data_IF_467694366877
#
_entry.id   IF_467694366877
#
_cell.length_a   1.000
_cell.length_b   1.000
_cell.length_c   1.000
_cell.angle_alpha   90.00
_cell.angle_beta   90.00
_cell.angle_gamma   90.00
#
_symmetry.space_group_name_H-M   'P 1'
#
loop_
_entity.id
_entity.type
_entity.pdbx_description
1 polymer ?
#
# COMPACT_ATOMS: atom_id res chain seq x y z
N UNK A 1 49.92 -37.29 -47.90
CA UNK A 1 49.51 -36.72 -46.72
C UNK A 1 48.96 -35.46 -47.18
N UNK A 2 48.66 -34.80 -48.26
CA UNK A 2 48.32 -34.03 -49.07
C UNK A 2 46.44 -34.19 -48.76
N UNK A 3 46.14 -35.22 -49.46
CA UNK A 3 44.65 -36.04 -50.08
C UNK A 3 43.95 -36.36 -48.46
N UNK A 4 44.94 -36.61 -47.51
CA UNK A 4 44.09 -37.22 -46.01
C UNK A 4 43.30 -35.74 -45.38
N UNK A 5 44.59 -34.92 -45.74
CA UNK A 5 43.72 -33.58 -44.85
C UNK A 5 42.62 -32.86 -45.71
N UNK A 6 42.31 -32.63 -47.17
CA UNK A 6 41.57 -32.20 -47.63
C UNK A 6 40.19 -33.30 -47.04
N UNK A 7 40.36 -34.72 -47.29
CA UNK A 7 39.57 -35.56 -47.18
C UNK A 7 38.51 -35.48 -45.45
N UNK A 8 39.63 -35.10 -44.60
CA UNK A 8 39.00 -34.88 -43.43
C UNK A 8 38.26 -33.20 -42.89
N UNK A 9 38.67 -32.16 -43.80
CA UNK A 9 38.33 -31.13 -44.14
C UNK A 9 36.78 -31.13 -44.27
N UNK A 10 36.23 -31.65 -45.62
CA UNK A 10 35.06 -31.88 -46.34
C UNK A 10 34.01 -32.81 -45.16
N UNK A 11 34.15 -34.03 -44.13
CA UNK A 11 33.41 -34.59 -43.43
C UNK A 11 32.89 -34.09 -42.48
N UNK A 12 33.78 -32.49 -42.33
CA UNK A 12 33.34 -31.48 -40.90
C UNK A 12 32.00 -30.63 -41.46
N UNK A 13 31.70 -30.65 -42.72
CA UNK A 13 30.40 -29.53 -42.66
C UNK A 13 29.15 -30.31 -43.39
N UNK A 14 28.77 -31.71 -43.04
CA UNK A 14 28.11 -32.47 -43.40
C UNK A 14 26.82 -32.26 -42.06
N UNK A 15 25.96 -32.55 -42.59
CA UNK A 15 24.58 -32.17 -41.88
C UNK A 15 23.29 -33.36 -42.60
N UNK A 16 22.39 -33.61 -42.28
CA UNK A 16 21.40 -34.70 -42.02
C UNK A 16 21.16 -34.25 -43.81
N UNK A 17 21.14 -33.98 -44.64
CA UNK A 17 21.17 -33.51 -45.81
C UNK A 17 21.81 -34.14 -46.67
N UNK A 18 23.09 -34.01 -46.07
CA UNK A 18 24.23 -34.52 -47.25
C UNK A 18 24.23 -35.27 -47.84
N UNK A 19 24.62 -35.05 -49.00
CA UNK A 19 24.55 -36.22 -50.24
C UNK A 19 25.73 -36.83 -50.31
N UNK A 20 25.97 -38.11 -51.34
CA UNK A 20 27.75 -39.04 -51.45
C UNK A 20 28.30 -37.52 -52.56
N UNK A 21 27.64 -36.59 -53.22
CA UNK A 21 28.57 -35.56 -53.91
C UNK A 21 30.05 -34.82 -52.77
N UNK A 22 29.71 -34.72 -51.40
CA UNK A 22 29.78 -34.32 -50.37
C UNK A 22 31.34 -35.09 -50.21
N UNK A 23 31.69 -36.22 -50.41
CA UNK A 23 32.40 -37.25 -50.14
C UNK A 23 33.78 -36.83 -50.57
N UNK A 24 34.95 -37.51 -50.19
CA UNK A 24 36.11 -37.67 -51.34
C UNK A 24 35.95 -38.84 -52.03
N UNK A 25 35.71 -38.51 -53.15
CA UNK A 25 35.33 -39.55 -54.42
C UNK A 25 36.95 -39.55 -55.33
N UNK A 26 37.02 -40.83 -55.83
CA UNK A 26 38.18 -41.29 -56.28
C UNK A 26 37.63 -41.44 -57.78
N UNK A 27 38.41 -40.79 -58.37
CA UNK A 27 38.08 -40.89 -60.12
C UNK A 27 39.56 -41.92 -60.72
N UNK A 28 39.33 -43.14 -61.21
CA UNK A 28 40.04 -44.19 -61.33
C UNK A 28 39.30 -44.96 -62.32
N UNK A 29 39.27 -44.62 -63.97
CA UNK A 29 38.75 -45.35 -64.83
C UNK A 29 39.59 -45.81 -65.62
N UNK A 30 39.26 -47.29 -66.27
CA UNK A 30 40.14 -47.65 -67.41
C UNK A 30 39.24 -48.66 -68.37
N UNK A 31 40.03 -48.41 -69.83
CA UNK A 31 39.14 -48.84 -70.65
C UNK A 31 38.82 -50.55 -70.58
N UNK A 32 37.61 -51.21 -71.00
CA UNK A 32 38.06 -52.34 -70.96
C UNK A 32 39.28 -53.34 -71.76
N UNK A 33 39.85 -52.50 -72.77
CA UNK A 33 41.18 -53.00 -73.56
C UNK A 33 42.55 -52.89 -72.29
N UNK A 34 42.56 -52.13 -71.22
CA UNK A 34 43.39 -52.24 -70.60
C UNK A 34 44.14 -53.31 -70.04
N UNK A 35 45.75 -53.24 -69.85
CA UNK A 35 46.20 -54.76 -69.74
C UNK A 35 46.25 -54.44 -68.00
N UNK A 36 46.07 -55.76 -67.26
CA UNK A 36 45.85 -55.86 -65.93
C UNK A 36 47.09 -55.45 -65.13
N UNK A 37 48.61 -55.36 -66.15
CA UNK A 37 49.54 -55.11 -65.56
C UNK A 37 49.83 -53.45 -65.28
N UNK A 38 49.14 -52.80 -65.96
CA UNK A 38 48.39 -50.85 -66.26
C UNK A 38 48.08 -50.96 -64.63
N UNK A 39 47.08 -51.91 -64.64
CA UNK A 39 46.08 -51.86 -63.51
C UNK A 39 46.71 -52.10 -62.07
N UNK A 40 47.68 -53.25 -62.11
CA UNK A 40 48.58 -53.37 -60.67
C UNK A 40 49.90 -52.29 -60.66
N UNK A 41 49.94 -51.53 -61.43
CA UNK A 41 51.31 -50.63 -61.36
C UNK A 41 50.07 -49.37 -60.60
N UNK A 42 49.17 -48.50 -61.23
CA UNK A 42 48.44 -48.08 -60.36
C UNK A 42 48.19 -48.10 -58.99
N UNK A 43 47.41 -49.58 -58.86
CA UNK A 43 47.71 -49.78 -57.33
C UNK A 43 48.50 -49.84 -56.55
N UNK A 44 49.65 -50.01 -57.08
CA UNK A 44 50.93 -50.18 -56.22
C UNK A 44 51.41 -48.45 -56.19
N UNK A 45 51.27 -47.38 -57.18
CA UNK A 45 51.32 -46.44 -57.19
C UNK A 45 50.98 -45.68 -56.11
N UNK A 46 49.17 -46.06 -55.92
CA UNK A 46 48.45 -45.10 -54.61
C UNK A 46 47.63 -46.40 -54.29
N UNK A 47 48.47 -46.25 -53.01
CA UNK A 47 47.80 -46.88 -51.60
C UNK A 47 46.65 -46.71 -51.25
N UNK A 48 46.08 -45.81 -51.57
CA UNK A 48 45.00 -45.19 -50.83
C UNK A 48 43.70 -45.40 -52.57
N UNK A 49 44.12 -45.94 -53.15
CA UNK A 49 42.90 -46.40 -54.33
C UNK A 49 42.44 -47.49 -54.32
N UNK A 50 40.75 -48.16 -53.69
CA UNK A 50 40.13 -48.66 -53.15
C UNK A 50 39.63 -50.10 -54.45
N UNK A 51 39.89 -49.25 -55.70
CA UNK A 51 39.61 -49.94 -56.66
C UNK A 51 39.88 -49.48 -58.24
N UNK A 52 39.39 -50.51 -59.04
CA UNK A 52 39.69 -49.60 -60.58
C UNK A 52 37.50 -49.96 -60.69
N UNK A 53 37.33 -48.78 -61.82
CA UNK A 53 36.03 -48.91 -62.47
C UNK A 53 36.49 -49.05 -64.08
N UNK A 54 35.94 -50.41 -64.47
CA UNK A 54 36.32 -50.72 -66.06
C UNK A 54 34.78 -50.46 -66.56
N UNK A 55 35.10 -48.85 -67.55
CA UNK A 55 33.85 -48.08 -68.71
C UNK A 55 34.76 -48.00 -69.76
N UNK A 56 33.54 -48.01 -70.95
CA UNK A 56 34.22 -47.75 -72.17
C UNK A 56 33.37 -46.51 -72.01
N UNK A 57 33.53 -44.75 -73.23
CA UNK A 57 32.49 -43.85 -73.13
C UNK A 57 31.42 -44.29 -73.54
N UNK A 58 30.85 -45.35 -74.02
CA UNK A 58 29.63 -44.99 -73.56
C UNK A 58 28.58 -46.29 -72.81
N UNK A 59 29.32 -47.04 -71.83
CA UNK A 59 29.16 -48.43 -71.47
C UNK A 59 29.80 -48.44 -69.94
N UNK A 60 29.10 -49.27 -69.13
CA UNK A 60 29.94 -49.22 -67.85
C UNK A 60 29.51 -50.63 -67.70
N UNK A 61 30.77 -51.53 -67.47
CA UNK A 61 31.12 -52.78 -67.29
C UNK A 61 31.11 -53.73 -65.91
N UNK A 62 31.85 -52.84 -65.01
CA UNK A 62 31.67 -53.09 -63.59
C UNK A 62 33.05 -52.38 -62.84
N UNK A 63 33.09 -53.08 -61.68
CA UNK A 63 34.11 -52.58 -60.72
C UNK A 63 34.84 -53.74 -60.48
N UNK A 64 36.31 -53.58 -60.06
CA UNK A 64 37.32 -54.49 -59.07
C UNK A 64 37.73 -53.90 -58.10
N UNK A 65 37.34 -54.26 -57.02
CA UNK A 65 38.08 -53.66 -55.45
C UNK A 65 39.44 -54.11 -55.65
N UNK A 66 40.13 -53.25 -55.09
CA UNK A 66 41.48 -53.59 -54.69
C UNK A 66 41.97 -54.81 -54.42
N UNK A 67 41.48 -54.83 -52.97
CA UNK A 67 41.03 -56.61 -51.96
C UNK A 67 40.96 -57.64 -53.00
N UNK A 68 40.11 -57.38 -54.28
CA UNK A 68 39.57 -58.83 -54.95
C UNK A 68 41.02 -58.94 -56.03
N UNK A 69 41.25 -57.98 -56.66
CA UNK A 69 41.95 -57.72 -57.27
C UNK A 69 43.53 -58.55 -57.09
N UNK A 70 43.84 -57.99 -55.71
CA UNK A 70 45.44 -58.47 -54.99
C UNK A 70 45.17 -60.18 -54.47
N UNK A 71 43.59 -60.57 -53.87
CA UNK A 71 43.84 -61.77 -53.68
C UNK A 71 43.19 -62.59 -55.08
N UNK A 72 43.56 -62.44 -56.32
CA UNK A 72 43.65 -63.00 -57.82
C UNK A 72 45.10 -63.14 -57.83
N UNK A 73 45.86 -61.95 -57.67
CA UNK A 73 46.91 -61.61 -57.96
C UNK A 73 47.87 -62.43 -57.35
N UNK A 74 47.34 -62.83 -56.10
CA UNK A 74 48.07 -63.67 -55.05
C UNK A 74 47.99 -65.44 -54.93
N UNK A 75 46.93 -65.84 -55.92
CA UNK A 75 46.26 -67.30 -55.71
C UNK A 75 47.07 -67.78 -56.63
N UNK A 76 46.83 -69.27 -56.75
CA UNK A 76 47.89 -69.53 -57.54
C UNK A 76 47.52 -69.66 -59.24
N UNK A 77 48.55 -69.73 -59.96
CA UNK A 77 48.65 -69.48 -61.16
C UNK A 77 47.80 -68.12 -61.69
N UNK A 78 47.11 -67.41 -60.75
CA UNK A 78 46.18 -66.08 -60.98
C UNK A 78 47.10 -65.29 -61.64
N UNK A 79 48.31 -64.70 -60.90
CA UNK A 79 49.44 -64.15 -62.07
C UNK A 79 49.56 -64.52 -63.25
N UNK A 80 49.89 -65.44 -63.58
CA UNK A 80 50.09 -65.96 -64.89
C UNK A 80 49.02 -65.51 -66.01
N UNK A 81 47.78 -65.82 -65.55
CA UNK A 81 46.49 -66.50 -65.89
C UNK A 81 46.52 -65.05 -66.75
N UNK A 82 46.18 -64.03 -66.37
CA UNK A 82 45.22 -62.91 -65.84
C UNK A 82 46.20 -61.33 -66.31
N UNK A 83 47.91 -61.49 -65.71
CA UNK A 83 48.08 -60.21 -66.03
C UNK A 83 48.79 -59.63 -67.27
N UNK A 84 48.85 -60.52 -68.26
CA UNK A 84 49.12 -59.86 -69.43
C UNK A 84 47.53 -59.73 -70.80
N UNK A 85 46.40 -59.72 -69.99
CA UNK A 85 45.25 -60.02 -70.38
C UNK A 85 44.73 -58.71 -70.19
N UNK A 86 43.50 -58.40 -71.58
CA UNK A 86 43.06 -56.82 -71.32
C UNK A 86 42.46 -57.26 -69.38
N UNK A 87 41.32 -56.12 -69.47
CA UNK A 87 40.82 -56.05 -67.53
C UNK A 87 38.98 -56.89 -67.94
N UNK A 88 38.85 -56.69 -68.92
CA UNK A 88 37.27 -57.47 -69.26
C UNK A 88 37.30 -58.75 -69.43
N UNK A 89 38.17 -59.50 -69.52
CA UNK A 89 38.69 -61.18 -69.29
C UNK A 89 38.91 -61.27 -67.32
N UNK A 90 39.12 -60.60 -67.08
CA UNK A 90 39.35 -60.53 -65.51
C UNK A 90 37.65 -60.08 -65.00
N UNK A 91 37.45 -59.43 -65.13
CA UNK A 91 36.19 -58.93 -64.82
C UNK A 91 34.97 -60.19 -65.46
N UNK A 92 35.23 -60.97 -66.22
CA UNK A 92 34.38 -61.98 -66.71
C UNK A 92 34.75 -62.86 -66.16
N UNK A 93 35.77 -63.59 -65.38
CA UNK A 93 36.43 -64.24 -64.73
C UNK A 93 35.72 -64.47 -63.30
N UNK A 94 35.67 -63.09 -63.17
CA UNK A 94 35.54 -62.74 -61.68
C UNK A 94 33.72 -63.81 -61.43
N UNK A 95 33.71 -64.63 -60.43
CA UNK A 95 32.35 -65.11 -60.15
C UNK A 95 31.48 -64.63 -59.88
N UNK A 96 29.99 -64.73 -60.11
CA UNK A 96 28.91 -63.91 -60.32
C UNK A 96 28.56 -63.27 -58.67
N UNK A 97 29.26 -63.60 -58.25
CA UNK A 97 28.77 -63.35 -56.37
C UNK A 97 29.90 -62.13 -56.24
N UNK A 98 30.48 -61.83 -57.11
CA UNK A 98 31.57 -60.45 -56.85
C UNK A 98 30.61 -59.34 -58.21
N UNK A 99 30.21 -59.89 -59.12
CA UNK A 99 29.77 -58.69 -60.24
C UNK A 99 28.66 -58.44 -60.16
N UNK A 100 27.93 -59.06 -59.37
CA UNK A 100 26.63 -58.90 -59.00
C UNK A 100 25.85 -57.96 -57.97
N UNK A 101 27.20 -57.97 -57.12
CA UNK A 101 27.42 -57.24 -55.79
C UNK A 101 27.79 -56.17 -56.37
N UNK A 102 28.36 -55.25 -57.24
CA UNK A 102 28.78 -54.26 -57.34
C UNK A 102 27.59 -53.16 -57.62
N UNK A 103 27.74 -52.10 -56.56
CA UNK A 103 26.77 -51.54 -55.61
C UNK A 103 27.26 -49.81 -56.53
N UNK A 104 26.12 -49.51 -57.64
CA UNK A 104 26.44 -48.45 -58.12
C UNK A 104 24.69 -47.42 -57.40
N UNK A 105 25.36 -46.24 -57.02
CA UNK A 105 24.53 -45.46 -56.23
C UNK A 105 24.56 -43.87 -57.12
N UNK A 106 23.49 -43.12 -57.11
CA UNK A 106 23.44 -41.72 -57.48
C UNK A 106 24.02 -41.24 -56.33
N UNK A 107 25.14 -39.79 -57.36
CA UNK A 107 25.63 -38.70 -56.34
C UNK A 107 24.70 -38.34 -55.52
N UNK A 108 23.73 -37.87 -55.86
CA UNK A 108 22.69 -36.98 -55.32
C UNK A 108 21.87 -38.32 -53.53
N UNK A 109 21.94 -39.12 -53.61
CA UNK A 109 21.88 -40.10 -52.80
C UNK A 109 22.62 -39.61 -51.43
N UNK A 110 21.56 -39.91 -50.07
CA UNK A 110 21.76 -39.01 -48.95
C UNK A 110 23.09 -40.01 -48.42
N UNK A 111 23.70 -39.53 -47.27
CA UNK A 111 24.63 -40.93 -46.64
C UNK A 111 23.62 -41.84 -46.05
N UNK A 112 22.89 -41.34 -45.55
CA UNK A 112 22.48 -42.14 -44.21
C UNK A 112 21.98 -43.29 -45.32
N UNK A 113 21.52 -43.12 -46.39
CA UNK A 113 20.59 -43.98 -47.23
C UNK A 113 21.73 -44.67 -47.83
N UNK A 114 22.75 -44.55 -48.50
CA UNK A 114 23.67 -45.28 -49.21
C UNK A 114 24.94 -46.24 -47.92
N UNK A 115 24.56 -45.28 -46.37
CA UNK A 115 24.92 -46.31 -45.64
C UNK A 115 24.39 -47.75 -45.42
N UNK A 116 23.14 -47.52 -45.02
CA UNK A 116 22.34 -48.75 -44.90
C UNK A 116 22.41 -49.87 -46.44
N UNK A 117 22.18 -48.91 -47.37
CA UNK A 117 22.24 -49.86 -48.68
C UNK A 117 23.70 -50.35 -48.84
N UNK A 118 24.88 -50.24 -48.72
CA UNK A 118 26.50 -50.38 -48.48
C UNK A 118 26.57 -52.00 -47.01
N UNK A 119 25.44 -51.45 -46.32
CA UNK A 119 25.76 -52.48 -44.84
C UNK A 119 24.34 -53.91 -45.43
N UNK A 120 23.86 -53.46 -45.97
CA UNK A 120 23.14 -55.26 -46.59
C UNK A 120 23.29 -55.69 -47.61
N UNK A 121 24.81 -54.95 -47.97
CA UNK A 121 25.72 -56.25 -49.00
C UNK A 121 26.32 -57.46 -47.92
N UNK A 122 26.32 -58.39 -48.93
CA UNK A 122 27.09 -59.85 -48.47
C UNK A 122 28.22 -59.42 -47.96
N UNK A 123 28.50 -60.14 -46.49
CA UNK A 123 30.05 -59.98 -45.74
C UNK A 123 31.41 -60.21 -47.03
N UNK A 124 31.22 -60.99 -47.63
CA UNK A 124 32.19 -60.44 -48.82
C UNK A 124 32.52 -59.42 -49.28
N UNK A 125 31.31 -58.52 -49.74
CA UNK A 125 31.56 -57.03 -50.47
C UNK A 125 30.76 -56.08 -49.83
N UNK A 126 30.56 -56.11 -48.50
CA UNK A 126 30.47 -55.00 -47.27
C UNK A 126 31.43 -54.18 -47.20
N UNK A 127 32.81 -54.62 -47.51
CA UNK A 127 33.58 -53.81 -47.02
C UNK A 127 34.26 -52.88 -48.65
N UNK A 128 33.70 -53.58 -49.92
CA UNK A 128 34.13 -52.92 -51.42
C UNK A 128 34.29 -52.01 -51.24
N UNK A 129 34.35 -50.99 -52.02
CA UNK A 129 34.15 -49.64 -52.65
C UNK A 129 32.85 -49.84 -53.26
N UNK A 130 31.83 -48.31 -53.19
CA UNK A 130 30.86 -48.39 -54.22
C UNK A 130 31.55 -47.60 -55.09
N UNK A 131 30.12 -47.63 -56.14
CA UNK A 131 30.51 -46.97 -57.41
C UNK A 131 29.43 -45.57 -57.50
N UNK A 132 29.85 -44.18 -57.93
CA UNK A 132 28.60 -42.97 -57.43
C UNK A 132 29.04 -42.70 -58.65
N UNK A 133 27.71 -42.66 -59.18
CA UNK A 133 26.79 -42.33 -60.94
C UNK A 133 26.61 -40.90 -60.78
N UNK A 134 27.07 -40.13 -61.49
CA UNK A 134 26.87 -38.49 -61.87
C UNK A 134 25.87 -39.18 -63.26
N UNK A 135 24.92 -37.84 -63.20
CA UNK A 135 24.27 -38.24 -64.35
C UNK A 135 24.44 -36.50 -65.38
N UNK A 136 24.86 -37.03 -66.10
CA UNK A 136 25.32 -35.65 -66.88
C UNK A 136 23.88 -35.26 -67.62
N UNK A 137 23.40 -33.73 -67.08
CA UNK A 137 22.21 -33.14 -67.35
C UNK A 137 22.01 -33.00 -69.16
N UNK A 138 23.46 -33.00 -69.68
CA UNK A 138 23.37 -32.28 -70.98
C UNK A 138 23.39 -33.09 -72.06
N UNK A 139 23.63 -34.46 -71.62
CA UNK A 139 23.93 -35.84 -72.54
C UNK A 139 23.38 -37.08 -72.18
N UNK A 140 21.87 -37.73 -72.87
CA UNK A 140 21.38 -38.35 -72.12
C UNK A 140 21.79 -40.16 -71.95
N UNK A 141 23.19 -40.15 -72.63
CA UNK A 141 23.93 -41.15 -72.55
C UNK A 141 25.20 -41.48 -71.69
N UNK A 142 25.77 -40.47 -71.28
CA UNK A 142 27.44 -40.22 -70.46
C UNK A 142 26.89 -40.51 -69.09
N UNK A 143 27.34 -40.89 -68.67
CA UNK A 143 27.91 -41.19 -67.21
C UNK A 143 29.11 -41.36 -66.84
N UNK A 144 29.28 -40.37 -65.45
CA UNK A 144 30.64 -40.47 -64.92
C UNK A 144 30.57 -41.15 -63.44
N UNK A 145 31.82 -42.05 -63.81
CA UNK A 145 31.62 -42.58 -62.34
C UNK A 145 32.76 -42.27 -61.81
N UNK A 146 32.57 -42.41 -60.00
CA UNK A 146 33.64 -42.26 -59.37
C UNK A 146 33.63 -43.02 -58.20
N UNK A 147 34.73 -44.08 -57.36
CA UNK A 147 34.94 -44.90 -56.01
C UNK A 147 34.71 -44.15 -54.63
N UNK A 148 33.97 -44.32 -54.05
CA UNK A 148 33.50 -44.01 -52.40
C UNK A 148 34.20 -45.25 -52.01
N UNK A 149 35.06 -45.24 -50.94
CA UNK A 149 35.55 -46.09 -50.12
C UNK A 149 34.54 -46.20 -48.56
N UNK A 150 34.29 -47.31 -48.79
CA UNK A 150 33.06 -47.57 -47.58
C UNK A 150 33.41 -47.12 -46.00
N UNK A 151 34.80 -47.02 -45.99
CA UNK A 151 35.59 -46.30 -44.31
C UNK A 151 34.85 -45.03 -44.45
N UNK A 152 35.38 -43.94 -45.78
CA UNK A 152 34.63 -42.69 -45.79
C UNK A 152 32.98 -42.52 -45.59
N UNK A 153 32.67 -43.63 -46.00
CA UNK A 153 30.84 -43.94 -46.02
C UNK A 153 30.76 -43.36 -44.77
N UNK A 154 30.99 -44.98 -43.68
CA UNK A 154 31.11 -45.22 -42.06
C UNK A 154 31.74 -43.85 -40.94
N UNK A 155 32.67 -43.41 -41.57
CA UNK A 155 33.36 -41.78 -41.02
C UNK A 155 32.08 -40.74 -41.38
N UNK A 156 31.78 -40.51 -42.26
CA UNK A 156 30.50 -39.67 -42.44
C UNK A 156 29.21 -39.85 -41.76
N UNK A 157 29.11 -41.16 -41.73
CA UNK A 157 27.53 -41.85 -40.83
C UNK A 157 27.87 -40.96 -39.55
N UNK A 158 29.04 -41.62 -38.49
CA UNK A 158 29.28 -41.22 -37.32
C UNK A 158 29.33 -39.50 -37.16
N UNK A 159 30.15 -38.93 -38.20
CA UNK A 159 29.88 -37.73 -37.56
C UNK A 159 28.75 -36.99 -37.82
N UNK A 160 28.12 -37.09 -38.56
CA UNK A 160 26.38 -36.98 -38.44
C UNK A 160 25.77 -37.41 -37.36
N UNK A 161 25.88 -38.65 -36.65
CA UNK A 161 25.30 -39.22 -35.68
C UNK A 161 26.01 -38.02 -34.53
N UNK A 162 27.19 -37.61 -34.19
CA UNK A 162 27.57 -36.75 -33.52
C UNK A 162 27.00 -35.69 -33.07
N UNK A 163 27.36 -34.88 -34.56
CA UNK A 163 26.77 -34.05 -34.43
C UNK A 163 25.16 -34.07 -33.96
N UNK A 164 24.05 -34.39 -34.12
CA UNK A 164 22.43 -34.70 -33.76
C UNK A 164 22.28 -34.88 -32.33
N UNK A 165 23.27 -35.63 -32.22
CA UNK A 165 23.12 -35.95 -30.26
C UNK A 165 23.77 -34.91 -29.44
N UNK A 166 25.01 -34.39 -29.90
CA UNK A 166 25.63 -33.08 -29.27
C UNK A 166 24.55 -32.06 -29.28
N UNK A 167 23.57 -31.50 -30.39
CA UNK A 167 22.60 -30.92 -30.89
C UNK A 167 21.61 -31.02 -29.71
N UNK A 168 20.73 -32.31 -29.43
CA UNK A 168 20.11 -32.82 -28.64
C UNK A 168 20.07 -32.80 -27.02
N UNK A 169 21.58 -32.95 -26.85
CA UNK A 169 21.84 -32.40 -25.72
C UNK A 169 21.84 -31.26 -24.97
N UNK A 170 22.21 -30.43 -25.99
CA UNK A 170 22.25 -28.70 -25.76
C UNK A 170 20.86 -28.76 -25.42
N UNK A 171 19.93 -29.17 -26.27
CA UNK A 171 18.46 -29.13 -26.20
C UNK A 171 17.94 -29.25 -25.25
N UNK A 172 18.23 -30.49 -24.90
CA UNK A 172 18.04 -31.03 -23.29
C UNK A 172 18.19 -30.71 -21.99
N UNK A 173 19.39 -29.72 -22.08
CA UNK A 173 19.90 -28.73 -21.38
C UNK A 173 19.18 -27.67 -21.28
N UNK A 174 18.97 -26.74 -22.26
CA UNK A 174 17.92 -25.36 -21.79
C UNK A 174 16.85 -26.11 -21.75
N UNK A 175 15.79 -26.77 -22.31
CA UNK A 175 14.50 -27.57 -21.65
C UNK A 175 14.14 -27.83 -19.92
N UNK A 176 15.48 -28.15 -19.43
CA UNK A 176 16.07 -28.20 -17.99
C UNK A 176 15.80 -27.11 -17.34
N UNK A 177 16.85 -26.09 -17.85
CA UNK A 177 17.18 -24.54 -17.58
C UNK A 177 16.02 -23.72 -17.42
N UNK A 178 14.85 -24.41 -18.52
CA UNK A 178 13.75 -22.94 -18.70
C UNK A 178 12.25 -24.06 -17.70
N UNK A 179 12.81 -25.13 -17.45
CA UNK A 179 11.80 -25.81 -16.72
C UNK A 179 12.36 -25.15 -15.43
N UNK A 180 13.35 -25.02 -14.62
CA UNK A 180 13.88 -24.58 -13.15
C UNK A 180 13.12 -23.13 -13.07
N UNK A 181 13.75 -22.34 -14.56
CA UNK A 181 13.28 -20.77 -14.31
C UNK A 181 11.35 -20.55 -13.89
N UNK A 182 11.08 -21.94 -14.97
CA UNK A 182 9.33 -21.56 -14.72
C UNK A 182 9.08 -21.69 -13.09
N UNK A 183 9.57 -22.89 -12.73
CA UNK A 183 9.00 -24.02 -11.15
C UNK A 183 9.49 -22.16 -10.23
N UNK A 184 10.83 -21.80 -10.52
CA UNK A 184 10.45 -20.44 -9.83
C UNK A 184 10.05 -19.37 -9.97
N UNK A 185 9.66 -18.72 -10.72
CA UNK A 185 8.75 -17.69 -11.29
C UNK A 185 7.31 -18.11 -10.81
N UNK A 186 6.55 -19.78 -11.16
CA UNK A 186 5.27 -20.04 -10.56
C UNK A 186 5.18 -19.89 -8.91
N UNK A 187 6.25 -20.25 -8.07
CA UNK A 187 6.53 -20.43 -6.68
C UNK A 187 7.03 -18.67 -6.03
N UNK A 188 7.14 -17.96 -6.78
CA UNK A 188 7.10 -16.59 -6.74
C UNK A 188 5.53 -15.68 -6.80
N UNK A 189 5.48 -15.90 -7.64
CA UNK A 189 3.78 -15.74 -7.86
C UNK A 189 2.76 -16.01 -6.95
N UNK A 190 2.88 -17.63 -6.31
CA UNK A 190 2.42 -18.09 -5.75
C UNK A 190 2.40 -17.42 -3.62
N UNK A 191 3.69 -16.60 -3.40
CA UNK A 191 3.98 -16.29 -2.58
C UNK A 191 3.45 -14.52 -2.62
N UNK A 192 3.29 -14.30 -3.63
CA UNK A 192 2.59 -12.81 -3.95
C UNK A 192 1.21 -12.73 -3.77
N UNK A 193 0.59 -14.22 -4.83
CA UNK A 193 -0.89 -14.07 -4.48
C UNK A 193 -1.13 -14.08 -2.82
N UNK A 194 -0.62 -14.94 -2.10
CA UNK A 194 -0.82 -14.85 -0.71
C UNK A 194 -0.71 -13.73 0.31
N UNK A 195 0.29 -12.77 -0.32
CA UNK A 195 0.89 -12.16 0.51
C UNK A 195 -0.44 -10.88 -0.01
N UNK A 196 -1.11 -11.00 -1.23
CA UNK A 196 -2.33 -10.03 -1.67
C UNK A 196 -3.43 -9.98 -0.42
N UNK A 197 -3.40 -11.75 -0.63
CA UNK A 197 -4.90 -12.30 0.57
C UNK A 197 -4.92 -11.81 1.56
N UNK A 198 -3.56 -11.83 1.99
CA UNK A 198 -3.25 -11.20 3.78
C UNK A 198 -3.46 -9.90 3.85
N UNK A 199 -3.06 -9.27 2.96
CA UNK A 199 -3.43 -7.52 2.85
C UNK A 199 -4.61 -7.50 2.87
N UNK A 200 -5.45 -8.25 1.66
CA UNK A 200 -7.12 -7.75 1.23
C UNK A 200 -7.72 -8.62 2.36
N UNK A 201 -7.69 -9.04 3.34
CA UNK A 201 -7.90 -9.25 4.81
C UNK A 201 -7.79 -8.33 5.94
N UNK A 202 -6.34 -7.74 5.96
CA UNK A 202 -6.17 -7.25 7.00
C UNK A 202 -7.17 -5.82 6.63
N UNK A 203 -7.13 -5.53 5.06
CA UNK A 203 -7.70 -3.97 4.72
C UNK A 203 -9.41 -4.37 4.57
N UNK A 204 -10.21 -5.47 4.84
CA UNK A 204 -11.52 -5.67 5.53
C UNK A 204 -12.05 -5.75 7.01
N UNK A 205 -10.72 -5.84 7.49
CA UNK A 205 -10.57 -5.85 9.19
C UNK A 205 -10.88 -4.35 9.65
N UNK A 206 -9.91 -3.36 8.85
CA UNK A 206 -9.31 -2.24 9.30
C UNK A 206 -10.65 -1.41 8.52
N UNK A 207 -11.25 -1.80 7.46
CA UNK A 207 -12.51 -0.93 6.71
C UNK A 207 -13.75 -1.32 8.13
N UNK A 208 -14.21 -2.60 8.46
CA UNK A 208 -14.91 -2.88 10.18
C UNK A 208 -14.77 -2.05 10.86
N UNK A 209 -13.71 -2.22 11.38
CA UNK A 209 -13.46 -1.18 12.30
C UNK A 209 -13.68 0.69 12.25
N UNK A 210 -12.85 1.15 10.87
CA UNK A 210 -13.57 2.38 10.61
C UNK A 210 -14.90 2.93 10.71
N UNK A 211 -15.85 1.67 10.21
CA UNK A 211 -17.24 1.58 9.87
C UNK A 211 -17.75 1.66 11.15
N UNK A 212 -17.31 1.02 12.51
CA UNK A 212 -17.75 1.68 14.12
C UNK A 212 -17.35 2.68 14.28
N UNK A 213 -16.30 3.07 13.89
CA UNK A 213 -15.40 4.21 14.66
C UNK A 213 -16.25 5.80 14.22
N UNK A 214 -16.74 5.18 12.82
CA UNK A 214 -17.66 6.22 12.46
C UNK A 214 -18.96 6.45 12.90
N UNK A 215 -19.53 5.45 13.18
CA UNK A 215 -20.91 5.09 13.86
C UNK A 215 -20.64 5.71 15.44
N UNK A 216 -19.45 5.82 16.23
CA UNK A 216 -19.46 6.22 17.13
C UNK A 216 -19.59 7.80 17.51
N UNK A 217 -18.64 8.40 16.21
CA UNK A 217 -18.75 9.90 16.11
C UNK A 217 -20.39 10.14 16.21
N UNK A 218 -20.77 9.58 15.23
CA UNK A 218 -21.79 10.35 14.66
C UNK A 218 -22.90 10.40 15.55
N UNK A 219 -23.01 9.56 16.59
CA UNK A 219 -23.75 9.04 18.53
C UNK A 219 -22.72 10.28 19.15
N UNK A 220 -21.82 10.41 19.57
CA UNK A 220 -20.90 11.77 19.91
C UNK A 220 -21.63 12.92 19.57
N UNK A 221 -22.12 13.00 17.99
CA UNK A 221 -21.89 14.26 17.82
C UNK A 221 -23.45 14.65 17.69
N UNK A 222 -24.45 13.47 17.96
CA UNK A 222 -25.78 13.58 18.01
C UNK A 222 -25.71 14.02 19.55
N UNK A 223 -25.23 13.52 20.38
CA UNK A 223 -24.94 13.51 22.08
C UNK A 223 -24.49 15.32 22.02
N UNK A 224 -23.58 15.62 21.18
CA UNK A 224 -23.02 16.92 21.75
C UNK A 224 -24.10 18.04 21.31
N UNK A 225 -24.78 17.62 19.84
CA UNK A 225 -26.19 18.48 19.67
C UNK A 225 -27.13 18.06 20.92
N UNK A 226 -27.53 17.45 21.00
CA UNK A 226 -28.73 17.56 22.47
C UNK A 226 -27.88 18.27 23.44
N UNK A 227 -26.42 18.03 23.83
CA UNK A 227 -26.22 19.15 24.86
C UNK A 227 -26.18 20.63 24.45
N UNK A 228 -25.88 20.91 23.29
CA UNK A 228 -25.97 22.47 22.60
C UNK A 228 -27.31 22.96 22.85
N UNK A 229 -28.44 21.81 22.07
CA UNK A 229 -29.76 22.29 22.38
C UNK A 229 -30.23 22.65 23.97
N UNK A 230 -30.08 22.11 24.62
CA UNK A 230 -30.03 22.28 26.46
C UNK A 230 -29.58 23.05 26.70
N UNK A 231 -27.91 23.11 26.69
CA UNK A 231 -27.50 24.42 27.26
C UNK A 231 -28.41 25.67 26.70
N UNK A 232 -28.84 26.17 25.44
CA UNK A 232 -29.49 27.06 24.43
C UNK A 232 -30.66 27.12 25.41
N UNK A 233 -31.72 26.24 26.21
CA UNK A 233 -32.73 26.33 27.08
C UNK A 233 -32.15 26.68 27.96
N UNK A 234 -31.10 26.58 29.05
CA UNK A 234 -30.84 27.45 30.28
C UNK A 234 -30.48 28.10 30.42
N UNK A 235 -29.07 28.76 29.36
CA UNK A 235 -28.76 30.18 28.88
C UNK A 235 -30.12 30.92 28.81
N UNK A 236 -31.36 30.72 28.03
CA UNK A 236 -32.22 31.31 28.21
C UNK A 236 -32.91 31.39 28.86
N UNK A 237 -33.01 30.53 29.98
CA UNK A 237 -34.02 30.48 31.50
C UNK A 237 -33.47 31.34 32.36
N UNK A 238 -31.57 31.00 32.55
CA UNK A 238 -30.95 31.96 33.50
C UNK A 238 -31.18 33.65 32.88
N UNK A 239 -30.99 33.80 31.48
CA UNK A 239 -31.48 35.02 31.37
C UNK A 239 -32.92 35.77 31.44
N UNK A 240 -33.53 35.39 31.53
CA UNK A 240 -34.68 36.01 31.75
C UNK A 240 -35.04 36.22 32.99
N UNK A 241 -34.96 34.56 34.06
CA UNK A 241 -34.87 34.60 35.32
C UNK A 241 -33.64 35.79 36.16
N UNK A 242 -32.55 36.04 35.44
CA UNK A 242 -31.58 37.05 36.25
C UNK A 242 -32.38 38.31 35.48
N UNK A 243 -32.26 38.55 34.36
CA UNK A 243 -33.01 40.29 34.08
C UNK A 243 -34.42 40.22 35.00
N UNK A 244 -35.21 39.57 35.31
CA UNK A 244 -35.88 39.78 36.81
C UNK A 244 -35.65 40.07 37.75
N UNK A 245 -35.10 38.98 38.56
CA UNK A 245 -33.78 39.57 39.72
C UNK A 245 -32.92 41.02 39.60
N UNK A 246 -32.73 41.64 38.78
CA UNK A 246 -32.23 42.61 38.35
C UNK A 246 -33.13 44.04 38.12
N UNK A 247 -33.86 43.46 38.11
CA UNK A 247 -35.84 44.78 37.87
C UNK A 247 -35.59 44.47 39.26
N UNK A 248 -36.17 43.65 39.69
CA UNK A 248 -36.51 43.54 41.58
C UNK A 248 -35.30 44.22 42.23
N UNK A 249 -34.21 43.66 42.12
CA UNK A 249 -33.50 45.04 42.88
C UNK A 249 -33.09 46.15 42.70
N UNK A 250 -32.95 46.56 41.33
CA UNK A 250 -33.43 47.91 41.32
C UNK A 250 -34.45 48.67 41.45
N UNK A 251 -35.51 47.92 41.44
CA UNK A 251 -36.87 48.85 42.31
C UNK A 251 -36.52 48.82 43.72
N UNK A 252 -36.07 48.06 44.14
CA UNK A 252 -35.93 47.94 45.55
C UNK A 252 -35.07 48.91 46.23
N UNK A 253 -33.84 49.04 45.28
CA UNK A 253 -31.99 50.32 45.89
C UNK A 253 -33.27 51.90 45.10
N UNK A 254 -34.09 51.79 44.40
CA UNK A 254 -34.62 53.06 44.01
C UNK A 254 -35.47 53.53 45.40
N UNK A 255 -36.03 52.67 45.90
CA UNK A 255 -36.87 52.58 47.20
C UNK A 255 -36.50 52.96 48.08
N UNK A 256 -35.01 52.51 48.54
CA UNK A 256 -34.12 52.47 49.65
C UNK A 256 -33.56 54.08 49.39
N UNK A 257 -32.89 54.56 48.03
CA UNK A 257 -32.40 55.59 47.74
C UNK A 257 -33.46 56.96 48.33
N UNK A 258 -34.98 56.46 47.69
CA UNK A 258 -36.01 57.54 48.50
C UNK A 258 -36.09 57.31 49.68
N UNK A 259 -36.26 56.91 50.25
CA UNK A 259 -36.05 56.41 52.09
C UNK A 259 -35.11 57.14 52.62
N UNK A 260 -34.21 57.29 52.41
CA UNK A 260 -32.54 57.78 52.69
C UNK A 260 -32.85 59.35 52.38
N UNK A 261 -33.07 60.05 51.42
CA UNK A 261 -34.01 61.19 51.02
C UNK A 261 -34.58 61.72 52.21
N UNK A 262 -35.68 60.86 52.03
CA UNK A 262 -36.67 61.16 53.38
C UNK A 262 -36.12 61.17 54.87
N UNK A 263 -35.51 60.47 55.24
CA UNK A 263 -34.42 60.79 55.96
C UNK A 263 -33.94 61.65 56.69
N UNK A 264 -32.75 62.17 55.77
CA UNK A 264 -31.89 63.23 55.62
C UNK A 264 -32.52 64.51 55.66
N UNK A 265 -33.75 64.46 54.75
CA UNK A 265 -34.97 65.45 55.18
C UNK A 265 -35.44 65.77 56.45
N UNK A 266 -36.19 64.94 57.31
CA UNK A 266 -36.46 64.84 58.27
C UNK A 266 -35.53 64.93 59.27
N UNK A 267 -34.37 64.19 59.49
CA UNK A 267 -33.45 64.83 59.93
C UNK A 267 -32.95 66.27 59.93
N UNK A 268 -32.92 67.10 58.85
CA UNK A 268 -32.70 68.86 59.22
C UNK A 268 -34.22 69.14 59.73
N UNK A 269 -35.14 68.88 59.42
CA UNK A 269 -35.96 69.03 60.24
C UNK A 269 -36.08 68.80 61.71
N UNK A 270 -35.35 68.04 62.49
CA UNK A 270 -35.85 67.92 63.50
C UNK A 270 -34.42 68.57 64.36
N UNK A 271 -33.15 69.32 63.12
CA UNK A 271 -32.55 70.08 63.63
C UNK A 271 -32.79 71.44 64.05
N UNK A 272 -33.65 71.96 63.33
CA UNK A 272 -34.20 73.04 63.01
C UNK A 272 -34.75 73.27 64.41
N UNK A 273 -35.80 72.58 64.58
CA UNK A 273 -37.02 72.10 66.02
C UNK A 273 -36.40 71.90 67.36
N UNK A 274 -35.02 71.35 67.23
CA UNK A 274 -33.98 71.39 68.56
C UNK A 274 -33.32 72.79 68.52
N UNK A 275 -33.29 73.55 67.69
CA UNK A 275 -32.44 74.67 67.71
C UNK A 275 -33.76 76.13 68.51
N UNK A 276 -34.66 75.48 68.24
CA UNK A 276 -35.61 76.72 68.62
C UNK A 276 -36.28 75.99 70.01
N UNK A 277 -35.86 74.38 70.68
CA UNK A 277 -35.63 74.71 71.78
C UNK A 277 -34.60 74.93 72.78
N UNK A 278 -33.38 75.10 72.31
CA UNK A 278 -32.11 75.74 72.70
C UNK A 278 -32.09 77.07 72.85
N UNK A 279 -33.01 77.49 72.07
CA UNK A 279 -32.56 79.18 72.24
C UNK A 279 -34.18 79.51 73.50
N UNK A 280 -35.65 78.60 73.37
CA UNK A 280 -36.27 78.50 74.32
C UNK A 280 -36.17 78.32 75.73
N UNK A 281 -34.52 77.46 75.80
CA UNK A 281 -34.40 76.84 77.08
C UNK A 281 -33.35 78.10 77.81
N UNK A 282 -32.40 78.20 76.77
CA UNK A 282 -31.90 79.88 77.36
C UNK A 282 -32.58 80.56 77.37
N UNK A 283 -33.91 81.17 77.02
CA UNK A 283 -34.78 82.37 77.26
C UNK A 283 -35.38 81.59 78.88
N UNK A 284 -35.61 80.34 79.03
CA UNK A 284 -36.22 80.08 80.45
C UNK A 284 -34.96 80.19 81.46
N UNK A 285 -33.66 80.28 81.04
CA UNK A 285 -32.69 80.20 82.12
C UNK A 285 -32.61 81.64 82.40
N UNK A 286 -32.81 82.57 81.67
CA UNK A 286 -32.13 84.52 81.60
C UNK A 286 -33.64 84.30 82.80
N UNK A 287 -34.74 84.28 82.30
CA UNK A 287 -35.99 84.29 83.42
C UNK A 287 -36.03 84.20 85.00
N UNK A 288 -34.81 82.52 84.47
CA UNK A 288 -35.37 82.28 86.09
C UNK A 288 -34.30 82.80 86.44
N UNK A 289 -33.07 83.35 85.85
CA UNK A 289 -32.07 84.26 86.85
C UNK A 289 -32.60 85.44 87.44
N UNK A 290 -33.40 86.09 86.81
CA UNK A 290 -33.96 87.49 87.11
C UNK A 290 -35.37 87.10 87.85
N UNK A 291 -36.01 86.22 88.00
CA UNK A 291 -36.71 86.02 89.31
C UNK A 291 -36.17 85.04 90.26
N UNK A 292 -35.09 84.68 90.09
CA UNK A 292 -34.30 84.05 91.42
C UNK A 292 -34.11 85.47 91.85
N UNK A 293 -33.68 86.76 91.47
CA UNK A 293 -33.05 88.22 91.77
C UNK A 293 -34.31 88.97 92.85
N UNK A 294 -35.49 88.33 91.94
CA UNK A 294 -36.46 89.31 92.35
C UNK A 294 -36.90 88.75 93.83
N UNK A 295 -36.94 87.32 93.76
CA UNK A 295 -37.04 86.55 94.97
C UNK A 295 -35.92 86.48 95.73
N UNK A 296 -35.31 87.12 96.00
CA UNK A 296 -34.15 87.15 97.00
C UNK A 296 -34.45 89.03 97.51
N UNK A 297 -34.53 89.82 96.53
CA UNK A 297 -34.66 91.22 97.34
C UNK A 297 -36.11 90.82 98.09
N UNK A 298 -37.45 90.36 97.26
CA UNK A 298 -38.37 90.11 98.12
C UNK A 298 -37.98 89.47 99.40
N UNK A 299 -37.22 88.54 99.21
CA UNK A 299 -37.24 88.01 101.09
C UNK A 299 -36.40 89.11 102.04
N UNK A 300 -35.32 90.04 100.99
CA UNK A 300 -34.59 90.87 102.15
C UNK A 300 -35.51 91.59 102.46
N UNK A 301 -36.98 91.86 101.65
CA UNK A 301 -37.69 93.31 102.06
C UNK A 301 -38.90 92.88 103.35
N UNK A 302 -38.81 91.48 102.97
CA UNK A 302 -40.00 90.55 103.84
C UNK A 302 -39.16 90.24 105.39
N UNK A 303 -38.26 90.37 105.10
CA UNK A 303 -37.35 89.92 106.58
C UNK A 303 -37.10 91.47 107.56
N UNK A 304 -36.78 93.14 106.71
CA UNK A 304 -36.53 94.09 106.89
C UNK A 304 -38.03 94.44 107.71
N UNK A 305 -39.28 93.92 107.23
CA UNK A 305 -40.63 94.64 108.06
C UNK A 305 -40.95 93.78 108.83
N UNK A 306 -41.48 94.52 110.11
CA UNK A 306 -41.45 93.47 111.42
C UNK A 306 -42.74 91.94 111.15
N UNK A 307 -43.04 91.36 112.63
CA UNK A 307 -43.90 90.76 112.55
C UNK A 307 -45.24 90.23 111.95
N UNK A 308 -45.43 91.36 111.02
CA UNK A 308 -47.04 90.77 110.32
C UNK A 308 -46.25 90.79 109.13
N UNK A 309 -45.75 90.49 108.80
CA UNK A 309 -45.28 89.68 107.12
C UNK A 309 -44.09 88.45 106.35
N UNK A 310 -44.27 87.98 107.90
CA UNK A 310 -43.29 86.38 108.06
C UNK A 310 -44.19 85.63 107.30
N UNK A 311 -45.13 85.35 106.79
CA UNK A 311 -45.87 84.07 106.14
C UNK A 311 -44.92 84.52 104.34
N UNK A 312 -44.81 85.99 104.14
CA UNK A 312 -44.31 86.35 102.87
C UNK A 312 -43.13 85.90 102.83
N UNK A 313 -41.98 85.93 103.72
CA UNK A 313 -40.57 85.22 103.65
C UNK A 313 -40.56 83.41 103.18
N UNK A 314 -41.85 83.20 103.62
CA UNK A 314 -41.67 81.31 103.13
C UNK A 314 -42.12 81.22 101.81
N UNK A 315 -43.31 82.59 101.20
CA UNK A 315 -43.29 82.54 100.00
C UNK A 315 -42.01 82.59 98.87
N UNK A 316 -41.47 83.97 99.31
CA UNK A 316 -40.54 84.04 98.67
C UNK A 316 -39.44 82.71 98.13
N UNK A 317 -39.02 81.99 99.79
CA UNK A 317 -38.36 80.95 99.46
C UNK A 317 -38.84 80.25 98.99
N UNK A 318 -39.59 79.51 98.57
CA UNK A 318 -40.43 78.99 98.08
C UNK A 318 -40.37 79.26 96.50
N UNK A 319 -40.59 80.32 96.25
CA UNK A 319 -40.27 81.05 94.72
C UNK A 319 -39.21 80.91 94.16
N UNK A 320 -37.99 80.62 94.88
CA UNK A 320 -36.14 80.77 94.84
C UNK A 320 -36.31 79.60 94.11
N UNK A 321 -36.86 78.65 94.93
CA UNK A 321 -36.89 76.74 94.92
C UNK A 321 -37.23 76.78 93.72
N UNK A 322 -38.49 77.24 92.96
CA UNK A 322 -39.56 76.88 91.86
C UNK A 322 -38.51 77.20 91.23
N UNK A 323 -37.71 78.42 91.11
CA UNK A 323 -36.97 79.21 89.95
C UNK A 323 -35.67 78.58 89.76
N UNK A 324 -35.50 77.61 90.98
CA UNK A 324 -33.78 76.84 90.80
C UNK A 324 -34.46 75.65 90.08
N UNK A 325 -35.54 75.19 90.79
CA UNK A 325 -36.02 74.00 89.50
C UNK A 325 -36.21 74.18 88.25
N UNK A 326 -36.76 75.26 88.28
CA UNK A 326 -36.90 75.97 86.54
C UNK A 326 -35.62 76.29 85.70
N UNK A 327 -34.59 76.59 86.39
CA UNK A 327 -33.39 76.78 85.89
C UNK A 327 -32.62 75.98 85.29
N UNK A 328 -32.46 74.94 86.29
CA UNK A 328 -32.29 73.15 86.26
C UNK A 328 -32.73 72.41 85.05
N UNK A 329 -34.33 72.35 85.21
CA UNK A 329 -34.50 71.87 83.94
C UNK A 329 -34.46 72.31 82.78
N UNK A 330 -34.29 74.07 82.99
CA UNK A 330 -34.42 74.56 81.28
C UNK A 330 -32.31 74.02 80.53
N UNK A 331 -31.87 74.26 81.83
CA UNK A 331 -30.07 73.80 81.42
C UNK A 331 -30.19 71.89 81.20
N UNK A 332 -30.82 70.85 81.55
CA UNK A 332 -31.08 69.65 81.26
C UNK A 332 -32.10 69.61 79.65
N UNK A 333 -32.91 71.02 79.74
CA UNK A 333 -33.77 70.85 78.00
C UNK A 333 -32.49 71.27 76.83
N UNK A 334 -31.56 71.60 77.52
CA UNK A 334 -30.50 72.64 76.20
C UNK A 334 -29.77 71.29 76.32
N UNK A 335 -29.06 70.45 77.49
CA UNK A 335 -28.07 69.41 77.17
C UNK A 335 -29.05 68.14 76.35
N UNK A 336 -29.82 67.91 76.55
CA UNK A 336 -30.41 66.99 75.76
C UNK A 336 -30.91 67.16 74.22
N UNK A 337 -31.11 68.79 74.46
CA UNK A 337 -31.50 69.04 72.93
C UNK A 337 -29.72 68.75 72.06
N UNK A 338 -28.99 69.43 72.54
CA UNK A 338 -27.82 69.46 71.90
C UNK A 338 -27.10 68.15 71.88
N UNK A 339 -27.34 67.05 72.67
CA UNK A 339 -26.80 65.65 71.94
C UNK A 339 -28.20 64.81 71.17
N UNK A 340 -29.68 65.07 71.48
CA UNK A 340 -30.13 65.18 70.29
C UNK A 340 -29.76 65.47 68.79
N UNK A 341 -29.12 66.63 68.80
CA UNK A 341 -28.99 67.54 67.76
C UNK A 341 -27.48 66.53 66.96
N UNK A 342 -26.58 65.85 68.08
CA UNK A 342 -25.27 65.45 67.53
C UNK A 342 -25.87 63.89 66.94
N UNK A 343 -26.95 63.18 67.72
CA UNK A 343 -27.67 61.93 67.31
C UNK A 343 -28.11 61.83 65.53
N UNK A 344 -29.08 63.29 65.48
CA UNK A 344 -29.07 63.27 64.24
C UNK A 344 -27.95 63.67 63.11
N UNK A 345 -26.43 64.59 63.20
CA UNK A 345 -26.00 64.84 62.33
C UNK A 345 -25.61 62.67 62.42
N UNK A 346 -25.06 62.18 63.41
CA UNK A 346 -24.91 60.80 62.77
C UNK A 346 -25.76 60.12 61.78
N UNK A 347 -26.92 60.12 62.45
CA UNK A 347 -28.01 59.77 61.49
C UNK A 347 -28.01 60.14 59.99
N UNK A 348 -28.14 61.06 59.78
CA UNK A 348 -27.58 62.12 58.49
C UNK A 348 -26.49 61.06 57.71
N UNK A 349 -25.31 61.27 58.24
CA UNK A 349 -24.21 60.65 58.04
C UNK A 349 -24.61 59.14 57.27
N UNK A 350 -25.37 58.44 58.21
CA UNK A 350 -25.37 57.06 57.97
C UNK A 350 -26.57 56.95 56.73
N UNK A 351 -27.46 57.63 56.79
CA UNK A 351 -28.08 58.02 55.70
C UNK A 351 -27.82 57.97 54.17
N UNK A 352 -26.67 59.02 54.19
CA UNK A 352 -25.88 59.28 53.15
C UNK A 352 -25.21 58.39 52.71
N UNK A 353 -23.86 57.88 53.70
CA UNK A 353 -23.41 56.16 53.07
C UNK A 353 -24.45 55.25 52.87
N UNK A 354 -25.38 55.00 53.47
CA UNK A 354 -26.40 54.01 52.48
C UNK A 354 -26.90 54.80 51.03
N UNK A 355 -26.74 55.86 50.78
CA UNK A 355 -27.32 56.09 49.21
C UNK A 355 -25.81 55.89 48.34
N UNK A 356 -24.85 55.93 49.00
CA UNK A 356 -23.46 55.78 48.37
C UNK A 356 -23.69 54.04 48.30
N UNK A 357 -24.06 53.55 48.81
CA UNK A 357 -23.73 51.81 48.94
C UNK A 357 -25.38 51.40 47.95
N UNK A 358 -26.62 52.19 47.98
CA UNK A 358 -27.14 52.11 47.20
C UNK A 358 -26.84 52.59 45.51
N UNK A 359 -26.29 53.45 45.31
CA UNK A 359 -25.74 53.59 44.35
C UNK A 359 -24.49 52.71 43.58
N UNK A 360 -23.58 52.49 44.07
CA UNK A 360 -22.85 51.54 43.83
C UNK A 360 -23.68 50.08 43.50
N UNK A 361 -24.45 49.55 43.92
CA UNK A 361 -25.11 48.60 43.84
C UNK A 361 -26.23 48.63 42.38
N UNK A 362 -26.51 49.82 42.20
CA UNK A 362 -26.97 50.31 40.85
C UNK A 362 -26.35 50.21 39.58
N UNK A 363 -25.13 50.07 39.78
CA UNK A 363 -24.02 50.10 38.89
C UNK A 363 -23.74 49.04 38.65
N UNK A 364 -23.24 48.21 40.04
CA UNK A 364 -22.74 46.82 39.82
C UNK A 364 -24.25 45.54 39.50
N UNK A 365 -25.38 46.36 39.24
CA UNK A 365 -26.49 45.83 38.61
C UNK A 365 -26.54 46.03 37.14
N UNK A 366 -26.14 47.14 36.46
CA UNK A 366 -26.30 47.29 35.39
C UNK A 366 -25.15 46.96 34.82
N UNK A 367 -24.23 46.09 35.47
CA UNK A 367 -23.24 45.62 34.44
C UNK A 367 -23.35 44.42 34.82
N UNK A 368 -23.62 43.66 35.88
CA UNK A 368 -24.70 42.21 35.76
C UNK A 368 -25.31 42.00 34.65
N UNK A 369 -26.37 42.71 34.10
CA UNK A 369 -27.37 43.02 32.99
C UNK A 369 -26.56 42.39 32.05
N UNK A 370 -25.72 43.51 31.44
CA UNK A 370 -24.88 43.70 30.56
C UNK A 370 -24.09 42.37 30.35
N UNK A 371 -23.11 42.06 31.07
CA UNK A 371 -22.58 40.06 30.54
C UNK A 371 -23.88 39.43 30.15
N UNK A 372 -25.01 39.43 30.93
CA UNK A 372 -25.94 38.51 30.93
C UNK A 372 -26.45 38.36 29.49
N UNK A 373 -26.56 39.49 28.31
CA UNK A 373 -26.77 40.02 27.78
C UNK A 373 -25.50 39.25 26.19
N UNK A 374 -24.91 39.68 26.88
CA UNK A 374 -23.37 38.86 26.13
C UNK A 374 -23.06 37.61 26.22
N UNK A 375 -23.42 36.86 27.38
CA UNK A 375 -23.74 35.40 27.33
C UNK A 375 -25.09 34.90 26.36
N UNK A 376 -25.90 35.83 26.80
CA UNK A 376 -27.18 35.29 25.58
C UNK A 376 -27.05 35.46 24.07
N UNK A 377 -26.17 36.49 23.95
CA UNK A 377 -25.38 36.57 22.18
C UNK A 377 -24.56 35.61 22.01
N UNK A 378 -23.80 34.99 22.83
CA UNK A 378 -22.34 33.97 22.36
C UNK A 378 -22.98 32.71 22.70
N UNK A 379 -24.31 32.35 23.01
CA UNK A 379 -25.22 31.08 22.75
C UNK A 379 -26.07 31.00 21.95
N UNK A 380 -26.30 32.56 21.26
CA UNK A 380 -27.58 32.51 20.22
C UNK A 380 -26.77 32.68 18.98
N UNK A 381 -25.50 32.37 18.79
CA UNK A 381 -24.55 32.72 17.56
C UNK A 381 -24.85 31.35 16.91
N UNK A 382 -25.06 31.51 15.24
CA UNK A 382 -25.78 30.14 14.79
C UNK A 382 -24.19 29.54 14.66
N UNK A 383 -24.66 27.95 14.88
CA UNK A 383 -23.84 27.02 14.81
C UNK A 383 -22.99 26.63 13.71
N UNK A 384 -22.00 26.79 13.61
CA UNK A 384 -21.18 26.26 12.17
C UNK A 384 -21.76 25.50 11.30
N UNK A 385 -22.60 26.10 10.76
CA UNK A 385 -23.55 25.50 9.55
C UNK A 385 -22.48 24.02 8.85
N UNK A 386 -22.72 22.94 9.39
CA UNK A 386 -23.11 21.74 7.81
C UNK A 386 -21.92 22.03 7.52
N UNK A 387 -20.54 21.37 7.48
CA UNK A 387 -20.28 20.87 6.21
C UNK A 387 -20.69 19.53 6.72
N UNK A 388 -21.98 19.30 5.80
CA UNK A 388 -22.62 18.36 5.36
C UNK A 388 -21.29 17.03 4.93
N UNK A 389 -21.42 16.02 5.77
CA UNK A 389 -20.29 14.94 5.24
C UNK A 389 -21.67 14.31 4.49
N UNK A 390 -21.68 14.68 2.83
CA UNK A 390 -22.56 14.31 2.46
C UNK A 390 -22.98 12.69 2.81
N UNK A 391 -24.39 12.36 2.64
CA UNK A 391 -24.92 10.80 2.88
C UNK A 391 -25.41 10.39 1.44
N UNK A 392 -24.72 11.40 0.14
CA UNK A 392 -24.71 10.48 -1.20
C UNK A 392 -24.06 9.92 -1.42
N UNK A 393 -22.67 9.33 -0.88
CA UNK A 393 -21.62 8.65 -0.84
C UNK A 393 -21.87 6.83 -0.20
N UNK A 394 -22.99 7.34 0.28
CA UNK A 394 -23.07 5.77 1.28
C UNK A 394 -24.17 5.17 0.42
N UNK A 395 -25.22 5.58 -0.43
CA UNK A 395 -25.46 4.28 -1.55
C UNK A 395 -24.44 4.00 -2.18
N UNK A 396 -23.32 4.37 -3.12
CA UNK A 396 -22.92 3.64 -3.62
C UNK A 396 -21.66 2.74 -3.32
N UNK A 397 -21.24 2.81 -2.14
CA UNK A 397 -20.63 1.41 -2.06
C UNK A 397 -21.28 0.30 -1.00
N UNK A 398 -22.20 0.74 -1.05
CA UNK A 398 -23.15 -0.65 -0.76
C UNK A 398 -23.72 -1.86 -1.43
N UNK A 399 -23.69 -1.15 -3.05
CA UNK A 399 -23.10 -1.85 -4.13
C UNK A 399 -21.79 -2.27 -4.40
N UNK A 400 -20.75 -1.59 -4.00
CA UNK A 400 -19.54 -2.16 -4.04
C UNK A 400 -19.09 -3.37 -2.39
N UNK A 401 -19.93 -2.84 -1.80
CA UNK A 401 -19.94 -4.33 -0.84
C UNK A 401 -20.59 -6.18 -1.74
N UNK A 402 -21.49 -5.84 -2.49
CA UNK A 402 -22.28 -7.19 -2.71
C UNK A 402 -21.39 -7.03 -4.28
N UNK A 403 -21.03 -6.21 -4.63
CA UNK A 403 -20.03 -6.70 -6.25
C UNK A 403 -18.72 -7.43 -5.53
N UNK A 404 -18.15 -6.76 -4.32
CA UNK A 404 -16.99 -6.96 -4.60
C UNK A 404 -16.67 -8.74 -3.74
N UNK A 405 -17.99 -8.93 -3.06
CA UNK A 405 -18.18 -10.22 -2.46
C UNK A 405 -18.44 -12.11 -3.51
N UNK A 406 -19.70 -11.25 -4.34
CA UNK A 406 -19.67 -11.75 -5.89
C UNK A 406 -18.22 -12.07 -6.38
N UNK A 407 -17.46 -10.78 -6.89
CA UNK A 407 -16.58 -10.82 -7.58
C UNK A 407 -14.94 -12.01 -6.52
N UNK A 408 -15.25 -11.63 -5.20
CA UNK A 408 -14.45 -12.65 -4.14
C UNK A 408 -14.89 -14.44 -4.05
N UNK A 409 -15.75 -14.48 -4.34
CA UNK A 409 -16.40 -15.67 -4.96
C UNK A 409 -16.39 -16.30 -6.16
N UNK A 410 -16.58 -15.11 -6.99
CA UNK A 410 -15.54 -15.99 -8.62
C UNK A 410 -14.22 -15.94 -8.90
N UNK A 411 -13.17 -15.38 -8.05
CA UNK A 411 -11.85 -15.36 -8.24
C UNK A 411 -11.90 -16.27 -7.53
N UNK A 412 -12.13 -16.93 -6.33
CA UNK A 412 -12.15 -18.00 -5.38
C UNK A 412 -12.18 -18.89 -6.38
N UNK A 413 -13.28 -19.46 -7.03
CA UNK A 413 -14.37 -20.08 -8.22
C UNK A 413 -12.74 -20.30 -8.87
N UNK A 414 -12.43 -19.41 -9.23
CA UNK A 414 -11.23 -19.56 -10.90
C UNK A 414 -9.98 -19.86 -10.22
N UNK A 415 -9.67 -19.57 -8.90
CA UNK A 415 -8.06 -20.22 -8.49
C UNK A 415 -8.31 -21.79 -8.12
N UNK A 416 -9.27 -21.82 -7.43
CA UNK A 416 -9.90 -23.18 -7.21
C UNK A 416 -9.78 -24.05 -8.30
N UNK A 417 -10.42 -23.68 -9.83
CA UNK A 417 -10.55 -24.34 -11.09
C UNK A 417 -8.45 -24.58 -11.59
N UNK A 418 -7.92 -23.38 -11.12
CA UNK A 418 -6.92 -23.25 -11.96
C UNK A 418 -5.93 -24.41 -11.00
N UNK A 419 -6.10 -24.51 -9.51
CA UNK A 419 -5.22 -25.45 -9.11
C UNK A 419 -5.82 -27.25 -8.86
N UNK A 420 -7.23 -27.54 -9.48
CA UNK A 420 -6.98 -28.55 -9.41
C UNK A 420 -6.74 -28.73 -10.68
N UNK A 421 -6.68 -28.43 -12.13
CA UNK A 421 -6.48 -28.54 -13.17
C UNK A 421 -4.90 -28.63 -13.33
N UNK A 422 -4.13 -27.77 -12.18
CA UNK A 422 -2.25 -27.74 -12.31
C UNK A 422 -2.40 -29.53 -11.61
N UNK A 423 -3.24 -29.92 -10.19
CA UNK A 423 -3.26 -30.98 -9.76
C UNK A 423 -3.44 -32.18 -10.73
N UNK A 424 -4.35 -32.20 -12.04
CA UNK A 424 -4.44 -33.15 -12.45
C UNK A 424 -3.57 -33.23 -13.58
N UNK A 425 -2.62 -32.15 -14.24
CA UNK A 425 -1.50 -32.13 -14.98
C UNK A 425 -0.21 -32.66 -14.19
N UNK A 426 -0.09 -32.39 -12.99
CA UNK A 426 1.25 -32.82 -11.80
C UNK A 426 1.18 -34.35 -11.91
N UNK A 427 -0.28 -34.89 -11.99
CA UNK A 427 -0.42 -36.23 -11.88
C UNK A 427 -0.20 -36.84 -13.08
N UNK A 428 -0.79 -35.92 -14.37
CA UNK A 428 -0.64 -36.95 -15.57
C UNK A 428 1.14 -36.86 -16.19
N UNK A 429 1.95 -35.95 -15.52
CA UNK A 429 3.12 -35.99 -15.68
C UNK A 429 4.12 -36.83 -14.77
N UNK A 430 3.37 -37.05 -13.45
CA UNK A 430 3.67 -38.35 -12.95
C UNK A 430 3.41 -40.07 -13.02
N UNK A 431 2.70 -39.85 -13.90
CA UNK A 431 2.34 -40.94 -14.69
C UNK A 431 3.31 -41.29 -16.02
N UNK A 432 3.47 -40.12 -16.76
CA UNK A 432 3.95 -40.14 -17.64
C UNK A 432 5.90 -40.31 -17.37
N UNK A 433 5.84 -39.71 -16.01
CA UNK A 433 7.70 -40.35 -15.92
C UNK A 433 7.58 -41.75 -14.96
N UNK A 434 6.57 -42.49 -14.69
CA UNK A 434 6.42 -43.78 -14.17
C UNK A 434 6.50 -44.96 -15.58
N UNK A 435 5.76 -44.27 -16.85
CA UNK A 435 6.16 -45.48 -17.68
C UNK A 435 7.55 -45.17 -18.43
N UNK A 436 7.87 -44.10 -18.64
CA UNK A 436 9.20 -43.52 -19.08
C UNK A 436 10.23 -44.76 -18.12
N UNK A 437 10.03 -44.94 -16.80
CA UNK A 437 11.01 -45.82 -15.81
C UNK A 437 10.73 -46.98 -15.84
N UNK A 438 9.72 -47.74 -16.32
CA UNK A 438 9.14 -49.40 -16.85
C UNK A 438 9.29 -49.56 -17.73
N UNK A 439 9.46 -48.60 -18.92
CA UNK A 439 10.22 -49.03 -20.01
C UNK A 439 11.86 -49.12 -20.22
N UNK A 440 12.72 -48.93 -19.65
CA UNK A 440 14.13 -48.75 -19.06
C UNK A 440 14.09 -50.32 -18.34
N UNK A 441 13.02 -50.54 -17.44
CA UNK A 441 13.52 -51.90 -17.15
C UNK A 441 13.11 -53.13 -18.11
N UNK A 442 12.06 -52.69 -18.74
CA UNK A 442 11.97 -53.75 -19.72
C UNK A 442 12.70 -54.16 -21.04
N UNK A 443 13.53 -53.21 -21.34
CA UNK A 443 14.89 -53.57 -21.79
C UNK A 443 16.18 -54.13 -21.32
N UNK A 444 16.18 -54.80 -20.54
CA UNK A 444 17.12 -55.03 -20.16
C UNK A 444 17.18 -56.43 -19.28
N UNK A 445 16.68 -57.37 -20.64
CA UNK A 445 16.73 -58.82 -20.56
C UNK A 445 17.54 -59.00 -21.64
#
# INVERSE_FOLDING_TARGET
MANTLESIINLLKLNSESTLTELPLTDFQVSPMTSLELVEYHFNEQPDLPGVIVASDEKFFGMISRRYFHEQMSSPYGRELFIKRPIQYFLKATPTKYLDNCLVLLAEEKINLAVQIALNRSEENVYDPLVIQFLNKNNLGFSTYFLLNFQTLILAQSHLLKEVNDELSRHKSYAKNYLIQLKYKQQKLQQNTTALRSQKQEILIRHKLLEIQQNDIISQSEQINDLNHRLKEITAFISQEGKKAFYATFEGVQKINKKMDEIVNIGHLFTNELKLINSASHQIEIVSKQAKHLAIQAAIVASHSGSELSGFSHITNEIGKLVNETSQAGSQMNLVANNLMMKISELNNLAETGKQIAKSLVENNQRSEATLDELEKLVQQPDLERSEVNSSDVTEFSKVTDISQENLDRDINIVNNYKEKFEEKNTDISELQMQVLNNKKTKKI
#
